data_IF_526661385214
#
_entry.id   IF_526661385214
#
_cell.length_a   1.000
_cell.length_b   1.000
_cell.length_c   1.000
_cell.angle_alpha   90.00
_cell.angle_beta   90.00
_cell.angle_gamma   90.00
#
_symmetry.space_group_name_H-M   'P 1'
#
loop_
_entity.id
_entity.type
_entity.pdbx_description
1 polymer ?
#
# COMPACT_ATOMS: atom_id res chain seq x y z
N UNK A 1 4.90 -41.54 32.12
CA UNK A 1 5.17 -40.35 32.38
C UNK A 1 5.98 -39.73 30.76
N UNK A 2 6.88 -40.43 29.76
CA UNK A 2 6.80 -40.82 28.33
C UNK A 2 5.69 -40.15 27.44
N UNK A 3 4.89 -40.38 27.42
CA UNK A 3 3.64 -39.95 27.10
C UNK A 3 2.81 -38.46 27.08
N UNK A 4 2.89 -37.89 28.25
CA UNK A 4 2.64 -36.41 29.23
C UNK A 4 3.49 -35.58 28.02
N UNK A 5 5.16 -35.79 28.52
CA UNK A 5 6.13 -35.19 28.07
C UNK A 5 6.01 -34.63 26.56
N UNK A 6 5.74 -35.77 25.61
CA UNK A 6 5.85 -35.59 24.17
C UNK A 6 4.54 -34.42 23.74
N UNK A 7 3.33 -34.66 24.80
CA UNK A 7 2.20 -33.90 24.47
C UNK A 7 2.87 -32.44 24.52
N UNK A 8 3.53 -32.47 25.96
CA UNK A 8 3.83 -31.02 25.94
C UNK A 8 4.76 -30.36 25.36
N UNK A 9 5.59 -30.95 24.34
CA UNK A 9 6.61 -30.51 23.62
C UNK A 9 6.03 -30.53 22.28
N UNK A 10 4.88 -31.16 21.85
CA UNK A 10 3.97 -30.88 20.71
C UNK A 10 3.53 -29.38 20.99
N UNK A 11 2.44 -29.28 22.22
CA UNK A 11 2.03 -28.12 22.25
C UNK A 11 3.01 -26.90 22.39
N UNK A 12 4.20 -27.22 22.97
CA UNK A 12 5.06 -26.17 22.60
C UNK A 12 5.63 -25.68 21.30
N UNK A 13 5.76 -26.57 20.46
CA UNK A 13 5.94 -26.40 19.52
C UNK A 13 5.37 -25.48 18.52
N UNK A 14 3.68 -26.17 18.80
CA UNK A 14 2.61 -25.22 17.98
C UNK A 14 2.70 -24.33 18.45
N UNK A 15 2.55 -23.95 19.63
CA UNK A 15 2.67 -22.27 19.95
C UNK A 15 3.35 -21.91 19.32
N UNK A 16 4.92 -22.13 19.29
CA UNK A 16 6.22 -21.52 18.50
C UNK A 16 5.61 -21.16 17.28
N UNK A 17 4.97 -22.04 16.24
CA UNK A 17 4.40 -21.68 14.95
C UNK A 17 3.90 -20.94 14.81
N UNK A 18 2.39 -20.80 15.78
CA UNK A 18 1.68 -19.74 15.55
C UNK A 18 2.19 -18.30 15.70
N UNK A 19 3.05 -18.38 16.52
CA UNK A 19 3.40 -17.00 17.17
C UNK A 19 4.54 -16.60 15.92
N UNK A 20 5.27 -17.48 15.62
CA UNK A 20 5.77 -16.94 13.92
C UNK A 20 5.18 -16.79 13.28
N UNK A 21 3.97 -17.14 13.06
CA UNK A 21 3.06 -16.79 11.76
C UNK A 21 2.53 -15.79 11.77
N UNK A 22 2.26 -15.37 13.53
CA UNK A 22 1.65 -13.91 13.53
C UNK A 22 2.95 -13.03 13.43
N UNK A 23 4.12 -12.99 13.61
CA UNK A 23 4.67 -12.59 13.57
C UNK A 23 4.74 -11.83 12.16
N UNK A 24 5.21 -13.28 11.41
CA UNK A 24 5.49 -12.73 9.98
C UNK A 24 4.48 -11.84 9.01
N UNK A 25 2.79 -12.41 9.70
CA UNK A 25 1.58 -11.72 9.00
C UNK A 25 2.00 -10.00 9.51
N UNK A 26 2.26 -9.54 10.81
CA UNK A 26 2.40 -8.38 11.06
C UNK A 26 3.59 -7.68 9.96
N UNK A 27 4.51 -8.16 10.09
CA UNK A 27 5.64 -7.83 9.29
C UNK A 27 4.99 -7.21 7.90
N UNK A 28 3.93 -8.01 7.01
CA UNK A 28 4.00 -7.75 5.77
C UNK A 28 3.12 -6.53 5.47
N UNK A 29 2.17 -5.63 6.44
CA UNK A 29 1.98 -4.80 6.69
C UNK A 29 2.54 -3.42 5.71
N UNK A 30 3.08 -3.56 4.64
CA UNK A 30 3.53 -2.35 3.39
C UNK A 30 2.45 -1.25 3.87
N UNK A 31 3.08 -0.30 4.48
CA UNK A 31 1.91 1.11 4.95
C UNK A 31 1.41 1.53 2.94
N UNK A 32 0.44 1.83 2.88
CA UNK A 32 -0.15 2.42 1.30
C UNK A 32 -0.40 3.19 1.89
N UNK A 33 0.97 4.51 1.35
CA UNK A 33 0.84 5.65 1.24
C UNK A 33 0.27 6.14 0.22
N UNK A 34 -1.12 7.12 0.80
CA UNK A 34 -2.26 7.39 -0.84
C UNK A 34 -1.12 8.22 -1.63
N UNK A 35 -0.42 7.94 -2.74
CA UNK A 35 0.85 8.88 -3.51
C UNK A 35 -0.37 10.16 -4.07
N UNK A 36 -0.01 11.13 -3.15
CA UNK A 36 -0.11 12.58 -3.54
C UNK A 36 -0.02 12.64 -4.95
N UNK A 37 -0.95 12.42 -6.02
CA UNK A 37 -0.71 12.82 -7.28
C UNK A 37 -1.09 13.96 -7.86
N UNK A 38 -0.24 14.88 -7.96
CA UNK A 38 0.64 16.15 -8.54
C UNK A 38 0.27 16.07 -9.83
N UNK A 39 -0.57 17.29 -10.39
CA UNK A 39 -0.62 17.63 -11.87
C UNK A 39 -0.57 19.09 -11.75
N UNK A 40 0.26 19.60 -12.83
CA UNK A 40 0.64 20.47 -13.16
C UNK A 40 -0.36 21.18 -14.59
N UNK A 41 -0.28 22.74 -14.82
CA UNK A 41 -1.35 23.91 -14.88
C UNK A 41 -0.38 25.11 -15.72
N UNK A 42 -0.25 25.08 -17.11
CA UNK A 42 0.54 26.21 -17.21
C UNK A 42 0.10 26.85 -18.17
N UNK A 43 0.23 28.13 -18.86
CA UNK A 43 -0.10 28.93 -19.80
C UNK A 43 -0.32 28.06 -21.54
N UNK A 44 1.01 27.40 -21.48
CA UNK A 44 1.80 26.95 -22.81
C UNK A 44 1.31 25.55 -22.67
N UNK A 45 0.34 24.73 -21.96
CA UNK A 45 -0.03 23.68 -22.08
C UNK A 45 -1.43 23.25 -22.87
N UNK A 46 -1.75 22.14 -22.77
CA UNK A 46 -2.78 21.42 -23.42
C UNK A 46 -3.87 21.03 -22.17
N UNK A 47 -5.08 20.95 -22.87
CA UNK A 47 -6.56 20.08 -21.67
C UNK A 47 -6.03 18.62 -22.64
N UNK A 48 -5.61 18.42 -23.77
CA UNK A 48 -5.05 17.34 -24.31
C UNK A 48 -4.41 16.17 -23.30
N UNK A 49 -3.14 17.14 -22.97
CA UNK A 49 -1.93 16.49 -22.20
C UNK A 49 -2.34 15.55 -21.01
N UNK A 50 -1.45 14.63 -20.15
CA UNK A 50 -1.99 13.69 -19.11
C UNK A 50 -1.65 14.62 -18.33
N UNK A 51 -1.21 15.74 -17.61
CA UNK A 51 -1.27 16.91 -16.66
C UNK A 51 -0.05 16.58 -15.81
N UNK A 52 0.85 15.67 -16.64
CA UNK A 52 2.28 15.89 -15.84
C UNK A 52 3.10 17.06 -15.81
N UNK A 53 4.86 17.11 -15.42
CA UNK A 53 5.36 18.40 -15.32
C UNK A 53 5.97 18.58 -16.63
N UNK A 54 6.08 17.98 -17.81
CA UNK A 54 6.48 18.20 -19.54
C UNK A 54 5.31 18.38 -20.14
N UNK A 55 4.28 17.70 -19.59
CA UNK A 55 2.85 17.69 -20.60
C UNK A 55 1.66 18.40 -19.59
N UNK A 56 2.20 19.57 -19.46
CA UNK A 56 1.09 20.10 -18.23
C UNK A 56 -0.85 20.32 -18.70
N UNK A 57 -1.40 20.42 -18.39
CA UNK A 57 -3.10 21.01 -18.76
C UNK A 57 -2.71 22.34 -18.93
N UNK A 58 -3.82 22.95 -19.73
CA UNK A 58 -3.70 24.42 -20.16
C UNK A 58 -4.84 25.27 -18.92
N UNK A 59 -6.13 24.41 -19.10
CA UNK A 59 -6.58 24.91 -17.64
C UNK A 59 -6.88 23.86 -15.97
N UNK A 60 -6.88 25.07 -15.07
CA UNK A 60 -7.11 24.35 -13.55
C UNK A 60 -8.96 23.93 -13.72
N UNK A 61 -9.42 23.96 -14.90
CA UNK A 61 -11.15 23.28 -15.13
C UNK A 61 -10.31 21.71 -15.08
N UNK A 62 -9.67 21.65 -16.49
CA UNK A 62 -10.04 20.39 -16.95
C UNK A 62 -9.07 19.48 -15.06
N UNK A 63 -8.38 20.06 -14.74
CA UNK A 63 -7.89 19.34 -13.32
C UNK A 63 -9.23 18.88 -12.43
N UNK A 64 -9.79 19.89 -11.95
CA UNK A 64 -11.37 20.04 -11.45
C UNK A 64 -11.95 18.67 -11.78
N UNK A 65 -12.47 18.59 -13.02
CA UNK A 65 -12.85 17.72 -13.66
C UNK A 65 -12.62 16.28 -13.74
N UNK A 66 -11.25 16.09 -13.91
CA UNK A 66 -10.40 15.27 -14.09
C UNK A 66 -10.00 13.93 -12.81
N UNK A 67 -10.01 14.57 -11.81
CA UNK A 67 -9.51 14.30 -10.20
C UNK A 67 -10.55 14.26 -9.94
N UNK A 68 -11.83 15.12 -10.01
CA UNK A 68 -13.43 14.06 -8.98
C UNK A 68 -13.70 13.34 -10.22
N UNK A 69 -13.57 11.81 -9.98
CA UNK A 69 -14.43 10.89 -10.30
C UNK A 69 -14.16 9.87 -8.79
#
# INVERSE_FOLDING_TARGET
>A
MKFKKNLVILSLILINVLVLSLICLALTTIPISAEEKVYYVAKNGSDKNPGTLDLPWLTIQNAAETIVA
#
